data_IF_835128284469
#
_entry.id   IF_835128284469
#
_cell.length_a   1.000
_cell.length_b   1.000
_cell.length_c   1.000
_cell.angle_alpha   90.00
_cell.angle_beta   90.00
_cell.angle_gamma   90.00
#
_symmetry.space_group_name_H-M   'P 1'
#
loop_
_entity.id
_entity.type
_entity.pdbx_description
1 polymer ?
#
# COMPACT_ATOMS: atom_id res chain seq x y z
N UNK A 1 -7.31 -11.85 -31.91
CA UNK A 1 -7.05 -11.71 -30.03
C UNK A 1 -7.19 -10.30 -30.44
N UNK A 2 -7.54 -9.84 -28.69
CA UNK A 2 -7.96 -8.52 -28.63
C UNK A 2 -6.74 -7.71 -28.77
N UNK A 3 -6.52 -6.27 -28.81
CA UNK A 3 -4.92 -5.49 -28.89
C UNK A 3 -5.73 -4.78 -27.52
N UNK A 4 -4.76 -4.24 -26.46
CA UNK A 4 -4.36 -3.83 -25.73
C UNK A 4 -3.81 -2.61 -25.93
N UNK A 5 -4.30 -0.88 -25.80
CA UNK A 5 -3.40 -0.41 -26.01
C UNK A 5 -2.73 0.19 -24.66
N UNK A 6 -1.66 0.50 -24.86
CA UNK A 6 -0.66 1.36 -23.89
C UNK A 6 -1.12 2.58 -22.48
N UNK A 7 -2.31 3.17 -23.17
CA UNK A 7 -3.10 4.19 -22.62
C UNK A 7 -3.94 3.43 -21.59
N UNK A 8 -4.61 2.07 -21.98
CA UNK A 8 -5.48 0.97 -21.12
C UNK A 8 -4.20 0.49 -19.97
N UNK A 9 -3.60 -0.23 -20.18
CA UNK A 9 -2.07 -0.42 -19.28
C UNK A 9 -2.01 0.40 -18.11
N UNK A 10 -1.77 2.04 -18.60
CA UNK A 10 -1.19 2.65 -17.20
C UNK A 10 -2.58 3.46 -16.79
N UNK A 11 -3.33 3.26 -17.45
CA UNK A 11 -4.87 3.58 -16.60
C UNK A 11 -5.13 2.74 -15.62
N UNK A 12 -5.16 0.86 -15.91
CA UNK A 12 -5.21 0.28 -15.03
C UNK A 12 -4.41 0.30 -13.88
N UNK A 13 -2.68 0.16 -14.23
CA UNK A 13 -1.62 0.50 -12.98
C UNK A 13 -1.90 1.96 -12.12
N UNK A 14 -2.43 2.60 -12.60
CA UNK A 14 -3.35 3.99 -12.29
C UNK A 14 -4.19 3.97 -10.55
N UNK A 15 -4.78 3.04 -11.77
CA UNK A 15 -6.32 2.39 -10.72
C UNK A 15 -6.08 1.37 -9.91
N UNK A 16 -4.54 0.33 -10.12
CA UNK A 16 -4.47 -0.41 -9.16
C UNK A 16 -3.51 0.48 -7.97
N UNK A 17 -2.75 1.28 -8.32
CA UNK A 17 -2.30 1.99 -7.30
C UNK A 17 -2.85 2.86 -6.73
N UNK A 18 -4.17 3.40 -6.90
CA UNK A 18 -5.25 3.93 -6.26
C UNK A 18 -5.71 3.09 -4.74
N UNK A 19 -5.54 1.97 -5.59
CA UNK A 19 -6.43 0.87 -4.27
C UNK A 19 -4.93 0.11 -3.64
N UNK A 20 -4.21 0.03 -3.98
CA UNK A 20 -2.82 -0.32 -3.37
C UNK A 20 -2.35 0.99 -1.49
N UNK A 21 -2.15 1.86 -2.56
CA UNK A 21 -2.15 3.34 -2.13
C UNK A 21 -2.98 3.33 -1.20
N UNK A 22 -4.68 3.30 -1.56
CA UNK A 22 -5.62 3.50 -0.33
C UNK A 22 -5.32 2.65 1.12
N UNK A 23 -4.89 1.55 0.80
CA UNK A 23 -4.89 0.48 1.57
C UNK A 23 -3.57 0.82 2.46
N UNK A 24 -2.76 1.19 2.06
CA UNK A 24 -0.89 1.98 2.69
C UNK A 24 -1.82 2.97 3.41
N UNK A 25 -2.49 3.82 3.24
CA UNK A 25 -2.87 5.60 4.10
C UNK A 25 -3.54 4.98 5.18
N UNK A 26 -4.65 3.86 5.04
CA UNK A 26 -5.68 3.68 5.91
C UNK A 26 -4.76 2.63 7.25
N UNK A 27 -3.91 1.88 6.93
CA UNK A 27 -2.99 1.34 7.56
C UNK A 27 -1.83 2.22 8.39
N UNK A 28 -1.26 3.11 7.64
CA UNK A 28 -0.54 4.18 8.07
C UNK A 28 -1.81 5.00 9.38
N UNK A 29 -2.70 5.26 9.20
CA UNK A 29 -3.57 5.94 9.94
C UNK A 29 -3.82 5.13 11.08
N UNK A 30 -3.78 3.99 10.59
CA UNK A 30 -4.00 3.20 12.12
C UNK A 30 -2.70 3.07 12.96
N UNK A 31 -1.23 3.10 12.46
CA UNK A 31 -0.47 2.80 12.93
C UNK A 31 -0.20 4.24 13.29
N UNK A 32 -0.09 5.24 13.38
CA UNK A 32 0.18 6.94 13.88
C UNK A 32 -1.00 6.57 14.99
N UNK A 33 -2.57 6.36 14.84
CA UNK A 33 -3.39 6.23 16.26
C UNK A 33 -2.97 5.37 17.19
N UNK A 34 -2.46 4.47 17.01
CA UNK A 34 -1.80 3.34 18.05
C UNK A 34 -0.60 4.07 18.92
N UNK A 35 0.49 4.31 17.96
CA UNK A 35 1.58 4.69 18.54
C UNK A 35 1.45 6.01 19.51
N UNK A 36 0.94 7.22 18.99
CA UNK A 36 0.74 8.09 19.91
C UNK A 36 -0.27 7.17 20.90
N UNK A 37 -1.07 6.91 20.89
CA UNK A 37 -1.86 6.21 22.00
C UNK A 37 -0.91 5.50 23.46
N UNK A 38 0.05 4.69 22.53
CA UNK A 38 1.11 4.14 23.26
C UNK A 38 2.15 5.64 23.94
N UNK A 39 1.44 6.59 23.69
CA UNK A 39 2.88 7.92 23.90
C UNK A 39 4.02 7.73 23.22
N UNK A 40 4.28 6.94 21.77
CA UNK A 40 5.18 7.29 21.21
C UNK A 40 5.35 8.64 20.66
N UNK A 41 6.51 9.78 20.97
CA UNK A 41 6.70 10.59 20.49
C UNK A 41 6.76 10.91 18.84
N UNK A 42 6.83 12.01 18.32
CA UNK A 42 7.15 12.60 16.94
C UNK A 42 8.52 12.09 16.36
N UNK A 43 9.00 11.91 17.25
CA UNK A 43 10.69 11.16 16.19
C UNK A 43 10.12 9.90 16.68
N UNK A 44 9.87 9.41 17.24
CA UNK A 44 9.90 7.67 17.19
C UNK A 44 9.14 7.30 16.32
N UNK A 45 7.92 8.36 16.01
CA UNK A 45 6.84 7.71 14.93
C UNK A 45 7.57 7.99 13.58
N UNK A 46 8.40 8.87 13.63
CA UNK A 46 9.23 9.31 12.14
C UNK A 46 10.15 8.20 11.88
N UNK A 47 10.75 8.00 12.87
CA UNK A 47 11.86 6.75 12.78
C UNK A 47 11.22 5.05 12.27
N UNK A 48 9.97 5.30 12.68
CA UNK A 48 9.00 4.13 12.05
C UNK A 48 8.72 4.01 10.72
N UNK A 49 8.36 5.29 10.44
CA UNK A 49 7.86 5.75 9.39
C UNK A 49 9.31 5.87 7.87
N UNK A 50 10.41 6.19 8.51
CA UNK A 50 11.82 6.46 8.03
C UNK A 50 11.68 4.59 7.56
N UNK A 51 11.73 3.66 8.41
CA UNK A 51 12.25 2.56 8.47
C UNK A 51 11.33 1.74 7.31
N UNK A 52 10.21 2.14 7.46
CA UNK A 52 9.00 1.53 6.28
C UNK A 52 9.52 2.10 5.01
N UNK A 53 9.33 3.43 5.15
CA UNK A 53 10.04 3.66 3.17
C UNK A 53 11.35 2.98 3.10
N UNK A 54 12.26 3.31 3.28
CA UNK A 54 13.41 2.84 3.37
C UNK A 54 13.77 1.11 3.06
N UNK A 55 13.07 0.41 2.97
CA UNK A 55 12.69 -1.13 3.17
C UNK A 55 11.82 -1.58 2.25
N UNK A 56 10.99 -0.49 1.47
CA UNK A 56 9.28 -1.09 0.92
C UNK A 56 9.71 0.27 -0.14
N UNK A 57 8.97 0.13 -1.12
CA UNK A 57 8.48 0.87 -2.63
C UNK A 57 7.53 2.28 -2.08
N UNK A 58 7.62 2.19 -1.19
CA UNK A 58 6.98 3.67 -0.42
C UNK A 58 7.50 5.04 0.05
N UNK A 59 7.51 5.81 -0.56
CA UNK A 59 8.61 7.41 -0.71
C UNK A 59 8.28 8.50 0.34
N UNK A 60 7.31 8.48 0.90
CA UNK A 60 6.36 9.48 1.69
C UNK A 60 5.61 9.22 2.44
N UNK A 61 5.44 9.97 3.66
CA UNK A 61 4.04 10.08 4.24
C UNK A 61 4.08 11.32 4.53
N UNK A 62 3.05 11.76 4.90
CA UNK A 62 2.33 13.05 5.03
C UNK A 62 1.15 13.76 5.99
N UNK A 63 1.31 13.72 7.06
CA UNK A 63 0.53 13.21 8.20
C UNK A 63 -0.04 14.33 9.59
N UNK A 64 -1.05 14.91 9.38
CA UNK A 64 -0.90 16.56 9.75
C UNK A 64 -1.49 16.69 11.35
N UNK A 65 -1.39 17.81 11.86
CA UNK A 65 -2.81 18.16 12.96
C UNK A 65 -4.19 18.83 12.14
N UNK A 66 -5.10 18.88 13.19
CA UNK A 66 -5.94 19.15 12.77
C UNK A 66 -6.22 20.58 11.90
N UNK A 67 -5.28 21.38 11.80
CA UNK A 67 -4.98 22.52 10.98
C UNK A 67 -3.82 22.42 10.08
N UNK A 68 -3.97 21.45 9.35
CA UNK A 68 -3.28 20.61 8.24
C UNK A 68 -1.67 21.02 8.20
N UNK A 69 -0.95 20.97 9.15
CA UNK A 69 0.33 21.13 9.03
C UNK A 69 0.79 19.72 9.53
N UNK A 70 1.72 18.94 8.24
CA UNK A 70 2.69 18.31 8.16
C UNK A 70 3.38 18.28 10.03
N UNK A 71 3.16 17.12 10.27
CA UNK A 71 4.21 17.06 11.91
C UNK A 71 4.71 15.72 11.75
N UNK A 72 4.34 14.76 11.13
CA UNK A 72 5.11 13.75 10.96
C UNK A 72 4.78 13.37 9.27
N UNK A 73 6.56 13.37 9.25
CA UNK A 73 6.79 13.12 7.92
C UNK A 73 7.84 12.51 7.73
N UNK A 74 8.43 11.92 7.03
CA UNK A 74 10.01 11.38 6.12
C UNK A 74 10.32 11.76 5.40
N UNK A 75 10.19 13.05 4.91
CA UNK A 75 10.58 14.14 3.83
C UNK A 75 11.41 15.17 4.42
N UNK A 76 12.72 15.13 3.88
CA UNK A 76 14.02 15.74 4.09
C UNK A 76 13.60 17.12 3.70
N UNK A 77 14.43 18.35 3.61
CA UNK A 77 15.07 19.38 3.23
C UNK A 77 16.03 19.10 2.80
N UNK A 78 17.21 20.21 1.92
CA UNK A 78 18.78 19.93 1.77
C UNK A 78 19.45 19.74 3.19
N UNK A 79 18.81 20.77 3.88
CA UNK A 79 19.14 20.62 5.40
C UNK A 79 20.00 19.37 6.11
N UNK A 80 18.80 18.24 5.51
CA UNK A 80 18.35 17.01 6.77
C UNK A 80 16.96 17.47 7.91
N UNK A 81 16.69 18.24 7.91
CA UNK A 81 15.71 19.07 8.76
C UNK A 81 14.08 18.76 8.01
N UNK A 82 13.08 18.12 9.09
CA UNK A 82 12.01 17.83 8.25
C UNK A 82 11.41 18.98 7.65
N UNK A 83 10.79 18.83 6.19
CA UNK A 83 10.12 19.39 5.31
C UNK A 83 9.56 20.15 6.10
N UNK A 84 9.05 21.45 6.14
CA UNK A 84 7.79 21.97 7.02
C UNK A 84 6.90 22.31 5.73
N UNK A 85 5.75 21.28 5.98
CA UNK A 85 4.68 21.49 4.89
C UNK A 85 2.57 21.81 5.18
N UNK A 86 1.84 22.33 4.90
CA UNK A 86 0.90 22.61 5.50
C UNK A 86 -0.10 22.71 4.08
N UNK A 87 -1.53 21.70 4.50
CA UNK A 87 -1.97 21.51 3.51
C UNK A 87 -3.11 22.78 3.34
N UNK A 88 -3.74 23.72 1.90
CA UNK A 88 -3.74 24.93 1.99
C UNK A 88 -5.31 24.29 1.04
N UNK A 89 -6.81 25.14 1.34
CA UNK A 89 -7.09 24.72 0.48
C UNK A 89 -7.68 25.67 -0.78
N UNK A 90 -7.28 26.39 -1.51
CA UNK A 90 -6.91 27.41 -2.36
C UNK A 90 -5.84 26.40 -3.09
N UNK A 91 -6.13 26.17 -4.47
CA UNK A 91 -5.67 25.01 -5.36
C UNK A 91 -5.19 26.36 -6.25
N UNK A 92 -4.76 27.54 -6.26
CA UNK A 92 -4.00 28.37 -6.72
C UNK A 92 -2.67 28.92 -5.99
N UNK A 93 -2.86 28.73 -4.71
CA UNK A 93 -1.88 28.31 -3.84
C UNK A 93 -0.80 26.83 -3.61
N UNK A 94 -1.59 25.35 -3.65
CA UNK A 94 -1.43 24.42 -3.89
C UNK A 94 -2.46 23.46 -4.97
N UNK A 95 -2.07 23.54 -6.14
CA UNK A 95 -2.72 23.11 -7.24
C UNK A 95 -3.01 21.17 -6.30
N UNK A 96 -1.83 20.69 -6.36
CA UNK A 96 -2.21 19.21 -6.37
C UNK A 96 -2.33 18.95 -5.09
N UNK A 97 -2.12 19.36 -3.76
CA UNK A 97 -2.51 19.33 -2.75
C UNK A 97 -3.44 19.59 -1.78
N UNK A 98 -4.40 20.96 -2.65
CA UNK A 98 -5.44 21.44 -1.77
C UNK A 98 -6.42 20.77 -1.76
N UNK A 99 -6.87 19.60 -2.89
CA UNK A 99 -7.72 18.40 -2.71
C UNK A 99 -7.47 17.65 -1.34
N UNK A 100 -6.33 17.49 -0.89
CA UNK A 100 -6.87 16.80 0.38
C UNK A 100 -7.07 17.46 1.65
N UNK A 101 -7.22 18.55 1.33
CA UNK A 101 -7.48 19.86 2.41
C UNK A 101 -9.12 19.24 2.90
N UNK A 102 -9.87 18.54 2.10
CA UNK A 102 -11.30 17.86 2.40
C UNK A 102 -11.45 16.64 3.57
N UNK A 103 -10.09 16.57 3.91
CA UNK A 103 -10.20 15.15 4.53
C UNK A 103 -10.05 15.71 5.87
N UNK A 104 -9.72 17.03 6.05
CA UNK A 104 -9.96 17.38 7.79
C UNK A 104 -10.96 17.90 7.72
N UNK A 105 -12.27 18.36 6.95
CA UNK A 105 -13.84 18.19 7.14
C UNK A 105 -14.39 17.08 7.09
N UNK A 106 -13.65 16.05 7.26
CA UNK A 106 -14.62 14.82 7.43
C UNK A 106 -14.80 13.94 8.68
N UNK A 107 -15.71 13.02 9.40
CA UNK A 107 -15.44 12.13 10.35
C UNK A 107 -14.58 11.44 10.51
N UNK A 108 -14.07 11.04 11.68
CA UNK A 108 -13.28 10.24 12.24
C UNK A 108 -14.02 9.41 12.08
N UNK A 109 -12.85 8.32 11.62
CA UNK A 109 -13.24 7.03 10.95
C UNK A 109 -14.22 6.71 9.40
N UNK A 110 -14.32 7.64 9.06
CA UNK A 110 -15.10 8.06 7.94
C UNK A 110 -14.38 7.27 6.43
N UNK A 111 -14.60 6.73 5.60
CA UNK A 111 -14.28 5.97 4.33
C UNK A 111 -14.11 6.97 3.74
N UNK A 112 -13.62 8.20 3.55
CA UNK A 112 -13.34 9.58 2.63
C UNK A 112 -12.12 8.98 2.54
N UNK A 113 -11.47 9.05 1.23
CA UNK A 113 -10.18 8.75 -0.14
C UNK A 113 -10.08 9.94 -0.70
N UNK A 114 -9.53 10.46 -1.28
CA UNK A 114 -8.64 11.49 -2.18
C UNK A 114 -7.59 10.87 -2.65
N UNK A 115 -7.79 10.27 -4.01
CA UNK A 115 -6.64 9.91 -4.67
C UNK A 115 -6.22 10.88 -5.85
N UNK A 116 -4.74 10.97 -6.54
CA UNK A 116 -3.73 11.46 -7.21
C UNK A 116 -3.78 10.48 -8.78
N UNK A 117 -4.13 10.83 -9.59
CA UNK A 117 -3.79 10.60 -10.92
C UNK A 117 -2.47 10.63 -10.93
N UNK A 118 -1.32 9.69 -11.03
CA UNK A 118 0.32 9.54 -11.26
C UNK A 118 0.57 11.29 -11.84
N UNK A 119 1.67 12.35 -11.53
CA UNK A 119 1.94 13.64 -12.04
C UNK A 119 2.73 13.64 -11.65
N UNK A 120 3.83 14.34 -12.33
CA UNK A 120 4.71 15.38 -12.89
C UNK A 120 5.11 16.54 -11.60
N UNK A 121 5.93 16.03 -10.52
CA UNK A 121 6.00 16.75 -8.74
C UNK A 121 6.40 18.50 -9.45
N UNK A 122 5.96 19.37 -8.89
CA UNK A 122 6.47 20.85 -9.33
C UNK A 122 7.86 21.22 -9.31
N UNK A 123 8.78 20.14 -7.80
CA UNK A 123 9.57 20.16 -7.25
C UNK A 123 10.86 19.95 -8.31
N UNK A 124 10.95 19.02 -8.65
CA UNK A 124 11.83 17.51 -9.27
C UNK A 124 11.73 17.27 -10.46
N UNK A 125 10.51 17.79 -10.44
CA UNK A 125 10.04 16.77 -12.06
C UNK A 125 9.86 15.67 -12.06
N UNK A 126 10.27 14.47 -10.95
CA UNK A 126 9.54 12.85 -10.86
C UNK A 126 8.50 12.90 -10.96
N UNK A 127 7.67 11.81 -11.60
CA UNK A 127 6.05 11.04 -11.61
C UNK A 127 5.80 10.57 -10.17
N UNK A 128 5.30 11.70 -9.13
CA UNK A 128 4.52 10.78 -8.14
C UNK A 128 2.75 10.70 -8.38
N UNK A 129 2.70 9.86 -7.33
CA UNK A 129 1.26 9.22 -7.19
C UNK A 129 1.33 9.46 -5.67
N UNK A 130 0.00 10.24 -4.98
CA UNK A 130 -0.39 10.82 -3.83
C UNK A 130 -1.81 9.94 -3.52
N UNK A 131 -2.06 9.70 -2.44
CA UNK A 131 -3.25 9.08 -2.21
C UNK A 131 -3.34 9.43 -0.33
N UNK A 132 -5.03 9.90 0.26
CA UNK A 132 -4.78 10.32 1.47
C UNK A 132 -5.90 10.01 2.17
N UNK A 133 -6.29 9.67 3.15
CA UNK A 133 -7.64 9.50 3.77
C UNK A 133 -7.16 10.06 5.78
N UNK A 134 -8.58 10.53 5.89
CA UNK A 134 -8.56 10.95 7.33
C UNK A 134 -8.37 10.10 8.61
N UNK A 135 -7.77 10.95 9.35
CA UNK A 135 -7.44 10.35 11.01
C UNK A 135 -8.48 8.79 10.91
N UNK A 136 -8.43 8.21 11.96
CA UNK A 136 -9.21 7.26 12.63
C UNK A 136 -9.20 7.55 14.46
N UNK A 137 -8.97 8.63 14.55
CA UNK A 137 -9.00 8.79 15.96
C UNK A 137 -9.15 10.13 15.94
N UNK A 138 -8.74 11.36 15.40
CA UNK A 138 -8.38 12.54 15.20
C UNK A 138 -8.75 13.36 13.78
N UNK A 139 -9.07 14.34 13.95
CA UNK A 139 -9.00 14.96 12.40
C UNK A 139 -7.69 15.32 11.93
N UNK A 140 -7.32 14.57 10.96
CA UNK A 140 -6.06 14.50 10.76
C UNK A 140 -5.93 13.94 9.05
N UNK A 141 -5.40 14.72 8.14
CA UNK A 141 -4.75 14.21 6.99
C UNK A 141 -3.73 12.95 7.05
N UNK A 142 -3.82 11.73 6.60
CA UNK A 142 -2.82 10.77 6.12
C UNK A 142 -3.20 10.81 4.64
N UNK A 143 -1.81 10.72 4.14
CA UNK A 143 -1.44 11.15 2.50
C UNK A 143 0.51 10.28 2.23
N UNK A 144 -0.18 9.42 1.81
CA UNK A 144 1.08 8.48 1.51
C UNK A 144 1.32 8.86 -0.04
N UNK A 145 2.36 9.17 -0.27
CA UNK A 145 3.37 9.46 -2.07
C UNK A 145 4.22 8.41 -2.19
N UNK A 146 4.04 7.88 -3.36
CA UNK A 146 4.83 6.91 -4.26
C UNK A 146 5.36 7.45 -5.48
N UNK A 147 6.74 7.16 -5.12
CA UNK A 147 7.30 7.84 -6.86
C UNK A 147 7.58 6.80 -8.10
N UNK A 148 6.99 7.17 -9.15
CA UNK A 148 6.92 6.41 -10.06
C UNK A 148 8.31 6.00 -11.44
N UNK A 149 9.29 5.92 -10.48
CA UNK A 149 10.72 5.64 -10.46
C UNK A 149 10.41 4.47 -11.03
N UNK A 150 10.42 3.84 -12.44
CA UNK A 150 10.87 2.46 -12.64
C UNK A 150 12.37 2.13 -12.73
N UNK A 151 12.75 1.85 -12.65
CA UNK A 151 14.22 1.13 -12.26
C UNK A 151 14.68 0.60 -13.83
N UNK A 152 15.55 0.71 -14.83
CA UNK A 152 16.41 -0.31 -15.25
C UNK A 152 16.54 -1.62 -14.84
N UNK A 153 16.12 -2.78 -15.11
CA UNK A 153 16.21 -3.98 -14.57
C UNK A 153 17.88 -4.41 -15.17
N UNK A 154 18.85 -4.84 -14.24
CA UNK A 154 20.47 -4.89 -14.44
C UNK A 154 20.14 -6.63 -14.10
N UNK A 155 20.01 -7.12 -15.49
CA UNK A 155 19.95 -8.41 -15.80
C UNK A 155 21.10 -8.48 -16.24
N UNK A 156 22.09 -9.76 -15.74
CA UNK A 156 23.57 -9.90 -15.76
C UNK A 156 24.45 -10.34 -17.06
N UNK A 157 23.93 -9.25 -18.32
CA UNK A 157 24.43 -9.02 -19.62
C UNK A 157 24.29 -7.74 -20.05
N UNK A 158 23.44 -6.57 -19.44
CA UNK A 158 23.19 -5.19 -19.81
C UNK A 158 22.15 -5.02 -19.49
N UNK A 159 21.89 -3.62 -19.11
CA UNK A 159 20.58 -2.51 -19.26
C UNK A 159 19.69 -3.32 -19.88
N UNK A 160 18.54 -3.49 -19.68
CA UNK A 160 17.10 -3.48 -20.31
C UNK A 160 15.86 -2.70 -19.63
N UNK A 161 16.24 -1.48 -19.79
CA UNK A 161 14.57 -0.99 -19.66
C UNK A 161 13.44 -1.89 -20.35
N UNK A 162 12.53 -2.81 -19.32
CA UNK A 162 11.79 -3.60 -20.53
C UNK A 162 10.69 -2.22 -21.29
N UNK A 163 10.14 -2.74 -22.54
CA UNK A 163 9.60 -1.88 -23.91
C UNK A 163 8.62 -1.33 -23.08
N UNK A 164 7.86 -2.46 -22.63
CA UNK A 164 6.15 -2.57 -21.35
C UNK A 164 6.77 -1.19 -20.38
N UNK A 165 7.92 -1.12 -19.84
CA UNK A 165 7.75 -0.23 -18.76
C UNK A 165 8.22 1.09 -18.96
N UNK A 166 9.19 1.06 -20.43
CA UNK A 166 9.56 2.56 -21.11
C UNK A 166 8.19 3.35 -21.66
N UNK A 167 7.12 2.16 -21.99
CA UNK A 167 5.88 2.78 -22.65
C UNK A 167 5.07 2.90 -21.82
N UNK A 168 4.82 2.51 -20.38
CA UNK A 168 3.95 2.84 -19.09
C UNK A 168 4.59 4.04 -18.58
N UNK A 169 5.95 4.38 -18.55
CA UNK A 169 5.91 6.20 -18.19
C UNK A 169 6.31 6.80 -19.50
N UNK A 170 5.90 6.36 -20.66
CA UNK A 170 5.60 7.62 -22.07
C UNK A 170 4.18 7.98 -21.71
N UNK A 171 3.32 7.01 -21.33
CA UNK A 171 1.77 7.11 -21.45
C UNK A 171 1.13 8.25 -19.80
N UNK A 172 2.15 8.18 -18.94
CA UNK A 172 1.99 8.71 -17.61
C UNK A 172 2.91 10.37 -18.43
N UNK A 173 3.77 10.08 -18.88
CA UNK A 173 4.20 11.83 -19.34
C UNK A 173 3.23 12.16 -20.46
N UNK A 174 3.32 11.43 -21.66
CA UNK A 174 2.89 11.94 -22.80
C UNK A 174 1.60 11.07 -23.40
N UNK A 175 0.35 11.03 -22.74
CA UNK A 175 -0.82 9.97 -23.34
C UNK A 175 -1.23 10.13 -24.41
N UNK A 176 -1.21 11.30 -25.10
CA UNK A 176 -1.67 11.43 -27.05
C UNK A 176 -0.57 10.17 -27.60
N UNK A 177 0.72 10.32 -27.60
CA UNK A 177 1.40 9.28 -28.47
C UNK A 177 1.11 8.32 -28.67
N UNK A 178 0.68 7.78 -28.24
CA UNK A 178 0.49 5.88 -28.18
C UNK A 178 -0.57 5.35 -29.20
N UNK A 179 -0.53 5.44 -30.43
CA UNK A 179 -0.93 4.16 -31.78
C UNK A 179 0.27 2.54 -31.33
N UNK A 180 -1.14 1.87 -30.90
CA UNK A 180 -1.05 0.08 -31.07
C UNK A 180 0.62 -0.68 -31.08
N UNK A 181 0.74 -1.18 -29.76
CA UNK A 181 1.84 -2.10 -29.92
C UNK A 181 1.75 -3.13 -28.30
N UNK A 182 1.32 -4.61 -28.25
CA UNK A 182 1.70 -5.17 -29.42
C UNK A 182 0.79 -6.79 -28.81
N UNK A 183 0.46 -7.92 -29.19
CA UNK A 183 -0.61 -8.86 -28.76
C UNK A 183 0.33 -9.65 -28.07
N UNK A 184 1.69 -10.47 -28.37
CA UNK A 184 2.69 -11.09 -27.89
C UNK A 184 3.83 -10.14 -26.67
N UNK A 185 3.09 -9.30 -26.20
CA UNK A 185 3.81 -8.80 -24.53
C UNK A 185 2.56 -8.98 -23.46
N UNK A 186 1.61 -9.78 -23.57
CA UNK A 186 0.39 -9.73 -22.48
C UNK A 186 1.26 -10.56 -21.12
N UNK A 187 2.13 -11.20 -21.74
CA UNK A 187 2.59 -12.33 -20.18
C UNK A 187 4.01 -11.22 -19.81
N UNK A 188 4.49 -10.06 -20.31
CA UNK A 188 5.50 -9.63 -20.13
C UNK A 188 4.71 -8.43 -19.06
N UNK A 189 3.70 -8.10 -20.01
CA UNK A 189 2.61 -7.12 -18.70
C UNK A 189 2.19 -7.61 -17.63
N UNK A 190 1.93 -8.67 -17.42
CA UNK A 190 1.49 -9.30 -16.37
C UNK A 190 2.67 -9.69 -15.27
N UNK A 191 3.59 -9.69 -16.27
CA UNK A 191 4.75 -10.02 -14.70
C UNK A 191 5.29 -8.80 -14.15
N UNK A 192 5.16 -7.70 -14.89
CA UNK A 192 5.30 -6.49 -14.62
C UNK A 192 4.29 -5.87 -13.61
N UNK A 193 2.83 -6.05 -13.98
CA UNK A 193 2.35 -5.66 -12.78
C UNK A 193 2.08 -7.22 -12.02
N UNK A 194 2.12 -8.34 -11.72
CA UNK A 194 2.55 -9.37 -10.59
C UNK A 194 3.71 -9.08 -9.73
N UNK A 195 4.76 -8.17 -10.22
CA UNK A 195 6.01 -7.74 -9.44
C UNK A 195 5.45 -6.34 -8.60
N UNK A 196 5.05 -5.48 -9.64
CA UNK A 196 4.79 -4.14 -9.02
C UNK A 196 3.43 -4.21 -7.51
N UNK A 197 2.90 -4.97 -7.66
CA UNK A 197 1.65 -5.37 -7.08
C UNK A 197 1.73 -6.54 -5.68
N UNK A 198 2.98 -7.43 -5.45
CA UNK A 198 3.99 -7.75 -4.33
C UNK A 198 4.47 -6.63 -3.80
N UNK A 199 4.93 -5.53 -4.79
CA UNK A 199 5.96 -4.65 -4.05
C UNK A 199 5.21 -3.84 -2.93
N UNK A 200 3.71 -3.33 -3.69
CA UNK A 200 2.93 -3.08 -2.81
C UNK A 200 1.83 -3.98 -1.64
N UNK A 201 2.56 -4.80 -1.45
CA UNK A 201 1.14 -5.46 -0.73
C UNK A 201 2.62 -5.80 0.53
N UNK A 202 3.84 -5.91 -0.23
CA UNK A 202 4.96 -5.61 1.13
C UNK A 202 4.66 -4.02 2.05
N UNK A 203 4.78 -3.52 1.30
CA UNK A 203 4.45 -2.17 2.19
C UNK A 203 3.35 -2.34 3.03
N UNK A 204 1.87 -2.80 2.17
CA UNK A 204 1.02 -2.57 3.57
C UNK A 204 1.07 -3.60 4.52
N UNK A 205 1.98 -5.15 4.59
CA UNK A 205 2.13 -5.91 5.28
C UNK A 205 3.19 -5.15 6.48
N UNK A 206 4.23 -4.90 5.94
CA UNK A 206 4.88 -4.08 6.75
C UNK A 206 4.17 -2.87 7.86
N UNK A 207 3.26 -2.05 7.01
CA UNK A 207 2.54 -1.19 7.70
C UNK A 207 1.96 -2.42 8.89
N UNK A 208 1.19 -3.16 8.56
CA UNK A 208 0.46 -4.20 9.81
C UNK A 208 1.02 -4.64 10.39
N UNK A 209 2.57 -4.98 10.38
CA UNK A 209 3.35 -5.38 11.64
C UNK A 209 3.94 -4.38 12.47
N UNK A 210 4.13 -3.24 11.94
CA UNK A 210 4.27 -2.17 12.95
C UNK A 210 3.16 -1.91 13.58
N UNK A 211 2.02 -1.56 12.87
CA UNK A 211 0.55 -1.44 13.67
C UNK A 211 0.22 -2.47 14.98
N UNK A 212 0.66 -3.92 14.15
CA UNK A 212 0.10 -4.73 15.41
C UNK A 212 1.37 -4.63 16.67
N UNK A 213 2.31 -4.96 16.50
CA UNK A 213 3.39 -4.66 17.45
C UNK A 213 3.21 -3.33 18.30
N UNK A 214 2.76 -2.26 17.99
CA UNK A 214 2.38 -0.94 18.61
C UNK A 214 1.01 -1.11 19.07
N UNK A 215 0.34 -2.11 19.12
CA UNK A 215 -1.34 -1.73 19.24
C UNK A 215 -1.02 -3.30 20.52
N UNK A 216 -0.05 -4.11 20.27
CA UNK A 216 0.43 -5.29 21.43
C UNK A 216 1.17 -4.45 22.88
N UNK A 217 1.69 -3.66 22.45
CA UNK A 217 2.69 -2.56 23.03
C UNK A 217 1.84 -1.66 23.84
N UNK A 218 0.40 -0.78 23.56
CA UNK A 218 -0.24 -0.49 23.63
C UNK A 218 -1.72 -1.11 24.82
N UNK A 219 -1.12 -2.27 25.01
CA UNK A 219 -1.78 -3.25 25.91
C UNK A 219 -3.33 -3.25 25.18
N UNK A 220 -3.72 -3.23 23.66
CA UNK A 220 -4.83 -3.34 23.25
C UNK A 220 -5.69 -4.98 23.49
N UNK A 221 -6.56 -5.28 23.84
CA UNK A 221 -6.97 -6.27 23.30
C UNK A 221 -7.27 -7.26 22.26
N UNK A 222 -7.63 -8.02 21.94
CA UNK A 222 -7.28 -8.83 20.71
C UNK A 222 -8.78 -8.66 19.75
N UNK A 223 -9.52 -8.44 20.74
CA UNK A 223 -10.66 -7.80 19.79
C UNK A 223 -10.22 -6.35 19.43
N UNK A 224 -10.08 -4.99 19.67
CA UNK A 224 -9.98 -4.01 19.47
C UNK A 224 -8.91 -4.02 17.96
N UNK A 225 -7.90 -4.96 18.11
CA UNK A 225 -6.87 -5.51 17.31
C UNK A 225 -7.40 -6.25 16.09
N UNK A 226 -8.50 -7.11 16.44
CA UNK A 226 -8.70 -7.52 15.28
C UNK A 226 -10.00 -6.94 14.53
N UNK A 227 -10.59 -5.99 15.58
CA UNK A 227 -11.48 -4.99 14.81
C UNK A 227 -11.04 -3.92 14.23
N UNK A 228 -10.02 -3.53 14.18
CA UNK A 228 -9.35 -2.57 13.40
C UNK A 228 -8.61 -3.65 12.52
N UNK A 229 -7.96 -4.34 12.37
CA UNK A 229 -7.82 -5.33 11.20
C UNK A 229 -9.19 -5.69 9.82
N UNK A 230 -10.19 -5.57 10.61
CA UNK A 230 -11.13 -5.66 10.22
C UNK A 230 -11.91 -4.76 9.53
N UNK A 231 -11.58 -3.74 10.10
CA UNK A 231 -12.11 -2.26 9.46
C UNK A 231 -11.14 -1.47 8.52
N UNK A 232 -9.92 -1.65 8.38
CA UNK A 232 -9.03 -2.17 7.22
C UNK A 232 -9.27 -2.94 5.82
N UNK A 233 -9.65 -4.06 5.96
CA UNK A 233 -10.36 -4.68 5.13
C UNK A 233 -11.30 -4.11 4.68
N UNK A 234 -12.34 -3.83 5.55
CA UNK A 234 -13.87 -3.61 4.82
C UNK A 234 -13.95 -2.46 3.91
N UNK A 235 -11.95 -1.46 4.02
CA UNK A 235 -12.18 -0.31 3.49
C UNK A 235 -10.69 -0.34 2.36
N UNK A 236 -10.63 -1.15 1.93
CA UNK A 236 -9.58 -1.46 1.26
C UNK A 236 -9.67 -2.82 0.01
N UNK A 237 -8.96 -2.38 -0.83
CA UNK A 237 -9.05 -3.78 -1.88
C UNK A 237 -8.62 -5.12 -1.15
N UNK A 238 -7.92 -5.37 0.09
CA UNK A 238 -7.60 -6.49 0.81
C UNK A 238 -8.91 -7.17 1.06
N UNK A 239 -8.79 -8.77 1.10
CA UNK A 239 -9.69 -9.71 1.77
C UNK A 239 -9.42 -10.20 2.88
N UNK A 240 -7.89 -10.59 2.93
CA UNK A 240 -7.98 -11.22 4.44
C UNK A 240 -6.52 -10.21 5.27
N UNK A 241 -6.46 -10.44 6.22
CA UNK A 241 -5.36 -10.25 7.34
C UNK A 241 -4.77 -10.89 7.88
N UNK A 242 -4.49 -11.64 8.04
CA UNK A 242 -3.67 -12.71 9.57
C UNK A 242 -2.16 -12.38 10.42
N UNK A 243 -2.86 -12.80 11.32
CA UNK A 243 -1.04 -12.84 12.34
C UNK A 243 -1.05 -13.93 12.61
N UNK A 244 0.57 -14.38 12.00
CA UNK A 244 -0.32 -16.03 12.98
C UNK A 244 1.81 -16.40 13.73
N UNK A 245 1.52 -16.78 14.86
CA UNK A 245 2.46 -17.54 15.11
C UNK A 245 2.87 -18.90 14.58
N UNK A 246 4.18 -18.99 15.14
CA UNK A 246 4.68 -20.43 14.65
C UNK A 246 4.00 -21.61 15.46
N UNK A 247 3.34 -22.88 15.10
CA UNK A 247 3.54 -23.47 14.09
C UNK A 247 2.37 -23.19 12.70
N UNK A 248 1.65 -21.94 12.53
CA UNK A 248 0.91 -21.55 11.42
C UNK A 248 -0.72 -21.30 12.28
N UNK A 249 -0.70 -20.96 13.95
CA UNK A 249 -1.72 -20.68 14.44
C UNK A 249 -1.97 -19.29 14.22
N UNK A 250 -3.38 -18.74 14.20
CA UNK A 250 -3.88 -17.20 14.11
C UNK A 250 -4.06 -16.90 15.48
N UNK A 251 -3.02 -15.41 15.30
CA UNK A 251 -3.20 -14.68 16.31
C UNK A 251 -3.70 -13.73 16.38
N UNK A 252 -3.98 -13.20 15.55
CA UNK A 252 -5.25 -11.71 15.02
C UNK A 252 -5.46 -11.94 13.68
N UNK A 253 -6.94 -11.69 13.37
CA UNK A 253 -7.25 -11.78 12.16
C UNK A 253 -8.12 -10.14 11.79
N UNK A 254 -8.41 -10.10 10.18
CA UNK A 254 -9.46 -9.48 9.77
C UNK A 254 -11.15 -10.33 9.63
N UNK A 255 -10.88 -11.36 10.17
CA UNK A 255 -12.33 -11.94 10.03
C UNK A 255 -13.40 -11.71 11.18
N UNK A 256 -14.69 -11.74 11.03
CA UNK A 256 -15.98 -11.28 12.20
C UNK A 256 -15.71 -13.01 12.58
N UNK A 257 -15.19 -13.81 12.15
CA UNK A 257 -15.61 -15.04 13.34
C UNK A 257 -14.26 -15.57 13.89
N UNK A 258 -13.92 -15.94 14.90
CA UNK A 258 -12.56 -16.29 15.22
C UNK A 258 -12.79 -17.46 14.47
N UNK A 259 -12.56 -18.27 14.08
CA UNK A 259 -12.16 -19.96 13.39
C UNK A 259 -10.89 -20.02 14.08
N UNK A 260 -11.48 -20.67 14.98
CA UNK A 260 -10.29 -21.38 15.86
C UNK A 260 -9.61 -22.30 15.05
N UNK A 261 -8.07 -22.11 15.26
CA UNK A 261 -7.21 -23.15 14.78
C UNK A 261 -6.86 -23.71 13.34
N UNK A 262 -7.90 -22.71 12.30
CA UNK A 262 -7.40 -22.95 10.85
C UNK A 262 -6.32 -22.08 10.38
N UNK A 263 -5.13 -22.76 10.10
CA UNK A 263 -4.18 -21.86 9.22
C UNK A 263 -4.72 -21.48 7.85
N UNK A 264 -4.32 -20.23 8.27
CA UNK A 264 -4.64 -18.93 7.04
C UNK A 264 -4.29 -20.08 5.16
N UNK A 265 -5.10 -19.40 4.34
CA UNK A 265 -5.61 -20.01 3.15
C UNK A 265 -3.91 -19.41 2.18
N UNK A 266 -2.96 -20.52 1.97
CA UNK A 266 -1.65 -19.80 1.10
C UNK A 266 -0.68 -19.48 1.85
N UNK A 267 -1.09 -19.76 3.43
CA UNK A 267 0.27 -19.67 4.17
C UNK A 267 1.43 -20.33 3.24
N UNK A 268 2.88 -19.67 3.04
CA UNK A 268 4.13 -20.33 3.23
C UNK A 268 4.39 -21.54 3.31
N UNK A 269 5.76 -22.43 2.98
CA UNK A 269 5.31 -23.71 3.36
C UNK A 269 6.43 -23.81 4.71
N UNK A 270 6.43 -25.17 5.36
CA UNK A 270 7.32 -24.97 6.98
C UNK A 270 9.00 -24.24 6.48
N UNK A 271 9.18 -24.54 5.15
CA UNK A 271 10.78 -24.41 4.59
C UNK A 271 11.04 -22.71 4.49
N UNK A 272 9.66 -21.92 3.84
CA UNK A 272 9.92 -20.56 3.61
C UNK A 272 9.38 -19.50 4.80
N UNK A 273 8.41 -20.49 5.97
CA UNK A 273 8.16 -19.97 6.65
C UNK A 273 10.05 -19.90 8.13
N UNK A 274 10.84 -20.41 7.88
CA UNK A 274 11.99 -21.09 8.44
C UNK A 274 13.06 -19.97 7.97
N UNK A 275 12.73 -19.82 6.86
CA UNK A 275 13.86 -18.35 6.02
C UNK A 275 13.51 -17.21 6.48
N UNK A 276 11.78 -17.16 6.70
CA UNK A 276 11.66 -16.15 7.38
C UNK A 276 12.05 -15.32 8.59
N UNK A 277 12.21 -16.77 9.58
CA UNK A 277 12.45 -16.34 10.76
C UNK A 277 14.06 -16.29 10.93
N UNK A 278 14.73 -17.12 10.05
CA UNK A 278 16.20 -17.01 10.53
C UNK A 278 16.75 -15.77 9.90
N UNK A 279 16.08 -15.13 8.88
CA UNK A 279 16.47 -13.78 8.14
C UNK A 279 17.14 -13.89 6.97
N UNK A 280 17.19 -15.15 6.86
CA UNK A 280 17.80 -15.58 5.19
C UNK A 280 16.85 -14.97 3.93
N UNK A 281 15.31 -14.80 4.29
CA UNK A 281 14.55 -14.01 3.44
C UNK A 281 13.82 -13.19 4.37
N UNK A 282 13.57 -12.43 3.96
CA UNK A 282 12.55 -11.01 4.64
C UNK A 282 10.64 -11.06 4.75
N UNK A 283 10.88 -11.77 3.07
CA UNK A 283 9.65 -11.84 2.72
C UNK A 283 9.22 -13.29 1.90
N UNK A 284 8.13 -13.38 1.98
CA UNK A 284 7.63 -14.34 1.02
C UNK A 284 6.18 -13.78 -0.06
N UNK A 285 6.71 -13.28 -1.27
CA UNK A 285 5.95 -12.80 -2.39
C UNK A 285 5.06 -14.29 -3.28
N UNK A 286 4.20 -14.68 -2.88
CA UNK A 286 3.51 -15.89 -3.18
C UNK A 286 2.69 -15.55 -5.09
N UNK A 287 3.18 -16.28 -5.76
CA UNK A 287 2.68 -15.94 -7.33
C UNK A 287 1.01 -16.19 -7.18
N UNK A 288 0.27 -14.86 -7.60
CA UNK A 288 -1.16 -15.27 -7.91
C UNK A 288 -1.46 -16.71 -8.74
N UNK A 289 -2.45 -17.22 -7.21
CA UNK A 289 -2.46 -18.85 -7.60
C UNK A 289 -4.23 -18.85 -6.96
N UNK A 290 -4.96 -19.50 -7.79
CA UNK A 290 -6.45 -20.00 -7.15
C UNK A 290 -6.46 -20.76 -5.94
N UNK A 291 -7.27 -19.78 -4.97
CA UNK A 291 -7.24 -19.99 -3.61
C UNK A 291 -8.09 -21.81 -3.38
N UNK A 292 -7.23 -22.56 -2.73
CA UNK A 292 -8.16 -23.67 -3.04
C UNK A 292 -9.57 -24.50 -1.94
N UNK A 293 -10.27 -22.93 -1.78
CA UNK A 293 -11.67 -23.38 -0.99
C UNK A 293 -12.66 -23.08 -2.14
N UNK A 294 -12.49 -22.00 -2.64
CA UNK A 294 -13.33 -21.61 -3.59
C UNK A 294 -12.84 -21.22 -5.25
N UNK A 295 -11.58 -21.30 -5.58
CA UNK A 295 -10.71 -21.31 -7.11
C UNK A 295 -10.52 -19.67 -7.20
N UNK A 296 -11.28 -18.49 -6.58
CA UNK A 296 -10.95 -17.47 -7.13
C UNK A 296 -9.61 -16.80 -6.99
N UNK A 297 -8.62 -16.32 -8.30
CA UNK A 297 -7.00 -16.14 -7.86
C UNK A 297 -6.81 -15.00 -7.20
N UNK A 298 -6.11 -15.23 -6.33
CA UNK A 298 -5.53 -14.44 -5.03
C UNK A 298 -3.86 -14.12 -5.13
N UNK A 299 -3.49 -13.01 -4.57
CA UNK A 299 -1.94 -12.47 -4.46
C UNK A 299 -1.99 -12.88 -3.09
N UNK A 300 -0.80 -13.26 -2.15
CA UNK A 300 -0.35 -13.34 -0.94
C UNK A 300 0.92 -12.95 -0.82
N UNK A 301 1.15 -12.10 0.04
CA UNK A 301 2.58 -11.77 0.82
C UNK A 301 2.26 -12.19 1.99
N UNK A 302 3.62 -12.78 2.58
CA UNK A 302 4.09 -12.92 3.99
C UNK A 302 4.65 -12.78 4.59
N UNK A 303 5.42 -11.37 5.42
CA UNK A 303 6.61 -11.24 6.48
C UNK A 303 6.80 -11.36 7.59
N UNK A 304 7.69 -11.40 8.22
CA UNK A 304 7.94 -12.04 9.66
C UNK A 304 8.06 -10.50 10.26
N UNK A 305 7.54 -10.84 11.47
CA UNK A 305 7.79 -9.87 12.64
C UNK A 305 8.98 -9.25 13.00
N UNK A 306 9.71 -8.32 13.49
CA UNK A 306 11.13 -7.55 13.73
C UNK A 306 11.88 -8.63 14.40
N UNK A 307 10.51 -8.77 15.93
CA UNK A 307 11.39 -9.14 17.10
C UNK A 307 10.53 -10.42 17.88
N UNK A 308 9.38 -10.91 17.01
CA UNK A 308 8.33 -12.26 17.69
C UNK A 308 8.40 -13.10 16.32
N UNK A 309 8.40 -14.48 16.96
CA UNK A 309 8.18 -15.63 15.84
C UNK A 309 7.06 -15.18 15.49
N UNK A 310 6.61 -14.49 14.58
CA UNK A 310 5.13 -14.67 13.86
C UNK A 310 5.32 -13.83 12.78
N UNK A 311 4.27 -14.41 11.43
CA UNK A 311 4.16 -12.96 10.24
C UNK A 311 3.05 -12.60 10.47
N UNK A 312 2.83 -11.89 9.54
CA UNK A 312 1.70 -11.26 8.78
C UNK A 312 1.73 -11.16 7.75
N UNK A 313 0.19 -12.49 7.14
CA UNK A 313 -0.21 -12.50 5.78
C UNK A 313 -1.27 -11.85 5.32
N UNK A 314 -0.96 -11.12 4.46
CA UNK A 314 -2.56 -10.53 3.35
C UNK A 314 -2.63 -11.28 2.20
N UNK A 315 -3.96 -10.87 1.22
CA UNK A 315 -4.56 -11.90 0.65
C UNK A 315 -5.26 -10.24 0.20
N UNK A 316 -4.81 -10.41 -1.39
CA UNK A 316 -5.56 -9.84 -2.16
C UNK A 316 -6.39 -10.32 -3.37
N UNK A 317 -7.65 -10.16 -3.38
CA UNK A 317 -8.52 -11.27 -4.52
C UNK A 317 -8.34 -10.56 -5.77
N UNK A 318 -7.52 -11.48 -6.84
CA UNK A 318 -7.53 -10.93 -8.16
C UNK A 318 -8.47 -11.45 -8.88
N UNK A 319 -9.41 -10.22 -9.77
CA UNK A 319 -9.95 -10.41 -10.74
C UNK A 319 -9.64 -11.05 -12.20
N UNK A 320 -10.46 -12.87 -12.06
CA UNK A 320 -9.89 -12.97 -13.59
C UNK A 320 -10.31 -12.70 -15.06
N UNK A 321 -11.22 -11.98 -14.93
CA UNK A 321 -12.50 -11.54 -16.45
C UNK A 321 -11.93 -10.64 -17.24
N UNK A 322 -10.52 -10.54 -17.48
CA UNK A 322 -9.65 -10.23 -18.51
C UNK A 322 -8.91 -8.48 -18.42
N UNK A 323 -8.58 -8.06 -19.03
CA UNK A 323 -6.98 -7.78 -19.01
C UNK A 323 -6.49 -6.80 -17.80
N UNK A 324 -7.01 -6.07 -16.98
CA UNK A 324 -6.85 -4.81 -16.45
C UNK A 324 -7.94 -4.51 -15.85
N UNK A 325 -8.27 -5.36 -14.83
CA UNK A 325 -9.46 -5.11 -13.96
C UNK A 325 -8.52 -4.83 -12.09
N UNK A 326 -9.02 -3.81 -11.74
CA UNK A 326 -8.70 -2.79 -10.08
C UNK A 326 -10.47 -2.63 -10.08
N UNK A 327 -10.72 -3.28 -9.49
CA UNK A 327 -12.22 -2.95 -8.86
C UNK A 327 -11.96 -2.37 -7.50
N UNK A 328 -11.53 -0.85 -7.51
CA UNK A 328 -12.15 0.05 -6.50
C UNK A 328 -13.11 1.21 -7.27
N UNK A 329 -14.05 0.91 -7.03
CA UNK A 329 -14.75 2.28 -7.83
C UNK A 329 -15.77 3.26 -6.15
N UNK A 330 -15.42 3.88 -5.95
CA UNK A 330 -15.74 4.94 -5.04
C UNK A 330 -16.97 5.39 -4.99
N UNK A 331 -17.73 5.27 -5.88
CA UNK A 331 -18.81 6.15 -6.44
C UNK A 331 -20.28 5.46 -6.29
N UNK A 332 -20.16 3.91 -5.53
CA UNK A 332 -21.38 3.13 -5.32
C UNK A 332 -22.23 3.38 -4.04
N UNK A 333 -21.73 4.27 -2.91
CA UNK A 333 -22.45 4.49 -1.62
C UNK A 333 -23.21 5.80 -2.17
N UNK A 334 -24.41 6.09 -2.74
CA UNK A 334 -25.01 7.76 -2.96
C UNK A 334 -25.83 7.80 -3.69
N UNK A 335 -27.16 6.46 -3.68
CA UNK A 335 -28.02 6.36 -4.18
C UNK A 335 -29.55 6.44 -2.88
#
# INVERSE_FOLDING_TARGET
MPKISLATVARALDAMLDGQMTAQARIAAHLVAVAEASGHDAAQVIETLEAIASTTVLDEFWITDEQGMAYLTNVRDATGALMPFRFNPNPAVQPQASKFYALLGSPIESDHVITQSAQVREIDQEIYKYVGVNGVDRKRIVQVGNALAFEEHDLQSGSYTSPVMTAVMAAFGEPDLLDFAFTDQLDEIRVVFEEILGKQIIVQARLVEHFVTGAEEAGWPTEEINGRLLRIVNSSPLDEIHVVSMPGDTVYSSLRSPLACETPAGLPGSDELSSLLDGTNKVVDQPTAPRASDGALYKYVTVAFANKPRFVQLSLPIDDGTLLSPRYNPASTGG
#
